data_IF_758425786642
#
_entry.id   IF_758425786642
#
_cell.length_a   1.000
_cell.length_b   1.000
_cell.length_c   1.000
_cell.angle_alpha   90.00
_cell.angle_beta   90.00
_cell.angle_gamma   90.00
#
_symmetry.space_group_name_H-M   'P 1'
#
loop_
_entity.id
_entity.type
_entity.pdbx_description
1 polymer ?
#
# COMPACT_ATOMS: atom_id res chain seq x y z
N UNK A 1 -13.36 -17.01 -8.94
CA UNK A 1 -13.61 -16.04 -9.96
C UNK A 1 -14.71 -16.16 -10.90
N UNK A 2 -15.40 -14.83 -11.19
CA UNK A 2 -16.14 -14.88 -12.04
C UNK A 2 -15.77 -14.37 -12.97
N UNK A 3 -17.04 -14.68 -14.46
CA UNK A 3 -16.49 -14.53 -15.50
C UNK A 3 -17.28 -13.21 -15.46
N UNK A 4 -16.40 -12.35 -15.92
CA UNK A 4 -16.87 -10.98 -16.42
C UNK A 4 -16.24 -10.30 -17.73
N UNK A 5 -16.91 -9.72 -18.77
CA UNK A 5 -16.53 -8.99 -20.47
C UNK A 5 -16.79 -7.73 -19.93
N UNK A 6 -15.50 -7.27 -20.28
CA UNK A 6 -15.35 -5.83 -20.30
C UNK A 6 -14.25 -5.45 -21.39
N UNK A 7 -14.92 -4.03 -21.86
CA UNK A 7 -13.97 -3.55 -22.96
C UNK A 7 -12.29 -3.05 -21.80
N UNK A 8 -11.45 -3.46 -22.37
CA UNK A 8 -10.08 -2.65 -22.02
C UNK A 8 -9.35 -2.21 -23.06
N UNK A 9 -8.61 -0.78 -23.06
CA UNK A 9 -7.46 -0.50 -23.68
C UNK A 9 -6.71 -0.96 -23.58
N UNK A 10 -6.40 -1.98 -24.94
CA UNK A 10 -4.93 -2.78 -25.02
C UNK A 10 -3.89 -2.25 -24.50
N UNK A 11 -3.78 -0.99 -25.17
CA UNK A 11 -2.59 0.15 -24.83
C UNK A 11 -2.27 0.57 -23.78
N UNK A 12 -2.97 0.64 -22.49
CA UNK A 12 -2.95 0.53 -21.36
C UNK A 12 -2.82 -0.63 -20.59
N UNK A 13 -3.70 -1.39 -20.96
CA UNK A 13 -3.01 -3.02 -20.29
C UNK A 13 -1.58 -3.19 -20.71
N UNK A 14 -1.12 -3.39 -21.89
CA UNK A 14 0.36 -3.41 -22.30
C UNK A 14 1.02 -2.69 -21.45
N UNK A 15 0.92 -1.38 -21.27
CA UNK A 15 1.52 -0.06 -20.38
C UNK A 15 1.97 -1.21 -19.10
N UNK A 16 0.51 -1.44 -18.04
CA UNK A 16 0.45 -1.75 -17.00
C UNK A 16 1.13 -3.39 -16.52
N UNK A 17 0.92 -4.34 -17.72
CA UNK A 17 1.42 -5.65 -18.15
C UNK A 17 3.18 -5.38 -17.79
N UNK A 18 3.46 -4.58 -18.80
CA UNK A 18 5.11 -4.23 -18.75
C UNK A 18 5.32 -3.35 -17.12
N UNK A 19 5.17 -3.02 -16.40
CA UNK A 19 5.31 -2.03 -15.28
C UNK A 19 5.03 -2.82 -14.31
N UNK A 20 3.98 -4.22 -14.06
CA UNK A 20 3.51 -5.03 -12.89
C UNK A 20 4.84 -6.54 -13.62
N UNK A 21 5.25 -5.96 -14.44
CA UNK A 21 5.84 -7.60 -15.04
C UNK A 21 4.84 -8.93 -15.19
N UNK A 22 3.91 -8.71 -15.78
CA UNK A 22 2.73 -9.81 -16.12
C UNK A 22 2.90 -10.02 -17.51
N UNK A 23 2.28 -11.43 -17.32
CA UNK A 23 2.46 -12.36 -19.08
C UNK A 23 1.13 -12.08 -19.61
N UNK A 24 0.00 -12.07 -18.82
CA UNK A 24 -1.29 -12.48 -19.38
C UNK A 24 -2.04 -10.97 -18.82
N UNK A 25 -3.00 -10.72 -19.78
CA UNK A 25 -3.98 -9.99 -19.74
C UNK A 25 -5.13 -9.88 -17.80
N UNK A 26 -5.19 -11.21 -17.38
CA UNK A 26 -5.77 -11.68 -16.51
C UNK A 26 -4.91 -11.46 -15.27
N UNK A 27 -3.71 -11.72 -15.03
CA UNK A 27 -2.65 -11.77 -14.37
C UNK A 27 -2.74 -10.23 -14.32
N UNK A 28 -2.32 -9.42 -15.02
CA UNK A 28 -2.31 -8.11 -14.98
C UNK A 28 -3.31 -7.24 -14.28
N UNK A 29 -4.54 -7.63 -14.97
CA UNK A 29 -5.67 -6.56 -14.28
C UNK A 29 -5.95 -7.48 -12.58
N UNK A 30 -5.77 -8.97 -12.76
CA UNK A 30 -6.10 -9.19 -11.30
C UNK A 30 -4.97 -8.42 -9.99
N UNK A 31 -3.59 -8.29 -10.28
CA UNK A 31 -2.78 -7.48 -9.52
C UNK A 31 -2.41 -5.97 -9.66
N UNK A 32 -3.18 -5.86 -10.54
CA UNK A 32 -3.29 -4.33 -10.56
C UNK A 32 -4.10 -3.94 -9.81
N UNK A 33 -5.00 -5.07 -9.35
CA UNK A 33 -6.53 -4.47 -9.02
C UNK A 33 -6.15 -4.61 -7.25
N UNK A 34 -5.23 -5.67 -6.65
CA UNK A 34 -4.64 -5.54 -5.33
C UNK A 34 -3.50 -4.98 -4.92
N UNK A 35 -2.56 -4.07 -6.34
CA UNK A 35 -2.02 -2.92 -6.03
C UNK A 35 -2.24 -1.62 -5.52
N UNK A 36 -3.94 -1.19 -6.24
CA UNK A 36 -4.73 -0.55 -5.84
C UNK A 36 -5.35 -0.47 -4.59
N UNK A 37 -5.27 -1.63 -4.17
CA UNK A 37 -6.03 -1.92 -2.74
C UNK A 37 -4.81 -1.51 -1.63
N UNK A 38 -3.96 -1.71 -2.11
CA UNK A 38 -2.32 -1.94 -1.33
C UNK A 38 -1.87 -0.87 -0.97
N UNK A 39 -1.67 -0.17 -2.13
CA UNK A 39 -1.22 1.39 -2.42
C UNK A 39 -2.04 2.14 -1.43
N UNK A 40 -3.80 1.69 -1.36
CA UNK A 40 -4.58 2.44 -0.10
C UNK A 40 -4.72 2.72 1.12
N UNK A 41 -4.31 0.90 1.08
CA UNK A 41 -4.06 1.05 2.51
C UNK A 41 -2.67 1.29 2.88
N UNK A 42 -1.80 1.29 2.13
CA UNK A 42 -0.76 2.06 2.71
C UNK A 42 -0.75 4.01 2.69
N UNK A 43 -1.12 4.12 2.17
CA UNK A 43 -1.76 5.58 2.00
C UNK A 43 -2.62 6.49 3.37
N UNK A 44 -3.73 5.41 4.32
CA UNK A 44 -4.45 5.27 4.88
C UNK A 44 -3.95 5.41 6.30
N UNK A 45 -2.76 4.41 6.52
CA UNK A 45 -1.75 4.00 7.72
C UNK A 45 -1.05 5.25 7.54
N UNK A 46 -0.26 5.87 6.45
CA UNK A 46 0.59 6.92 6.82
C UNK A 46 -0.42 8.13 7.41
N UNK A 47 -1.69 8.43 7.05
CA UNK A 47 -2.28 9.53 7.55
C UNK A 47 -2.61 8.59 8.86
N UNK A 48 -3.09 7.75 9.23
CA UNK A 48 -3.16 7.32 10.60
C UNK A 48 -2.04 7.76 11.77
N UNK A 49 -0.54 7.40 10.84
CA UNK A 49 0.62 7.24 11.49
C UNK A 49 0.55 8.87 11.85
N UNK A 50 0.21 9.92 11.29
CA UNK A 50 0.37 11.18 10.98
C UNK A 50 -0.21 11.81 12.61
N UNK A 51 -1.38 11.23 12.09
CA UNK A 51 -2.49 11.84 13.67
C UNK A 51 -1.87 11.14 14.45
N UNK A 52 -1.49 10.06 14.67
CA UNK A 52 -1.19 9.42 15.91
C UNK A 52 0.07 10.48 16.41
N UNK A 53 1.15 10.75 15.30
CA UNK A 53 2.05 11.98 16.13
C UNK A 53 1.60 13.07 16.31
N UNK A 54 0.85 13.49 15.65
CA UNK A 54 -0.15 15.00 15.88
C UNK A 54 -1.00 14.93 17.16
N UNK A 55 -1.35 13.85 17.46
CA UNK A 55 -1.97 13.61 19.40
C UNK A 55 -1.31 13.55 20.33
N UNK A 56 0.29 13.55 20.04
CA UNK A 56 1.17 13.48 21.06
C UNK A 56 1.12 11.90 21.58
N UNK A 57 0.71 10.93 21.09
CA UNK A 57 0.70 9.41 21.33
C UNK A 57 1.64 8.54 21.65
N UNK A 58 2.90 9.50 20.81
CA UNK A 58 4.20 8.67 21.18
C UNK A 58 4.50 9.33 22.13
N UNK A 59 5.13 9.20 23.14
CA UNK A 59 5.71 9.27 24.50
C UNK A 59 7.36 8.88 24.29
N UNK A 60 7.62 10.10 23.80
CA UNK A 60 9.45 10.19 23.38
C UNK A 60 10.06 10.37 24.46
N UNK A 61 9.30 11.12 25.32
CA UNK A 61 10.54 11.29 27.05
C UNK A 61 10.67 10.04 27.68
N UNK A 62 9.74 9.38 27.27
CA UNK A 62 10.03 7.60 27.72
C UNK A 62 11.22 7.25 27.22
N UNK A 63 11.15 7.07 26.18
CA UNK A 63 13.12 6.54 25.53
C UNK A 63 14.11 7.67 26.09
N UNK A 64 14.00 8.96 26.50
CA UNK A 64 14.81 10.07 26.89
C UNK A 64 15.27 9.58 28.33
N UNK A 65 14.81 8.27 28.97
CA UNK A 65 15.59 8.23 30.34
C UNK A 65 16.23 7.25 30.48
N UNK A 66 17.47 7.23 30.14
CA UNK A 66 18.26 6.61 29.94
C UNK A 66 18.67 5.88 31.00
N UNK A 67 18.41 6.34 32.14
CA UNK A 67 18.20 5.33 33.68
C UNK A 67 18.01 4.30 33.48
N UNK A 68 16.85 3.60 32.89
CA UNK A 68 16.37 2.89 33.03
C UNK A 68 16.74 1.80 31.80
N UNK A 69 17.85 1.98 31.36
CA UNK A 69 18.64 1.35 29.88
C UNK A 69 19.69 0.13 30.98
N UNK A 70 20.22 0.40 31.99
CA UNK A 70 21.12 -0.44 32.91
C UNK A 70 20.39 -0.73 34.01
N UNK A 71 19.51 -1.43 34.05
CA UNK A 71 19.31 -3.46 34.89
C UNK A 71 18.81 -4.77 34.74
#
# INVERSE_FOLDING_TARGET
MSRTVIDLDDELLAAVAQALGTSTKKETVNTALREVLENRRRALALTRLRAATADGSFDLDLFEDKRNYRR
#
